data_IF_681028040021
#
_entry.id   IF_681028040021
#
_cell.length_a   1.000
_cell.length_b   1.000
_cell.length_c   1.000
_cell.angle_alpha   90.00
_cell.angle_beta   90.00
_cell.angle_gamma   90.00
#
_symmetry.space_group_name_H-M   'P 1'
#
loop_
_entity.id
_entity.type
_entity.pdbx_description
1 polymer ?
#
# COMPACT_ATOMS: atom_id res chain seq x y z
N UNK A 1 -1.07 -12.20 -6.53
CA UNK A 1 -0.91 -11.56 -7.25
C UNK A 1 -2.32 -11.41 -8.12
N UNK A 2 -2.72 -9.38 -7.65
CA UNK A 2 -3.87 -9.66 -8.12
C UNK A 2 -3.89 -9.14 -9.25
N UNK A 3 -5.13 -9.27 -10.10
CA UNK A 3 -4.89 -8.77 -11.85
C UNK A 3 -6.00 -7.43 -11.47
N UNK A 4 -5.53 -6.74 -10.50
CA UNK A 4 -6.21 -5.19 -10.26
C UNK A 4 -6.21 -4.17 -11.18
N UNK A 5 -6.31 -2.76 -10.91
CA UNK A 5 -5.63 -1.49 -11.20
C UNK A 5 -4.51 -0.88 -10.68
N UNK A 6 -3.44 -0.97 -11.38
CA UNK A 6 -1.93 -0.68 -10.78
C UNK A 6 -1.71 0.97 -11.27
N UNK A 7 -1.25 1.20 -9.79
CA UNK A 7 -0.59 2.86 -9.89
C UNK A 7 0.35 2.67 -8.85
N UNK A 8 1.50 3.28 -9.05
CA UNK A 8 2.78 3.08 -8.94
C UNK A 8 2.99 4.51 -8.41
N UNK A 9 3.37 4.68 -6.42
CA UNK A 9 3.60 5.34 -5.98
C UNK A 9 4.92 5.89 -5.09
N UNK A 10 5.75 6.50 -4.94
CA UNK A 10 6.88 6.96 -4.21
C UNK A 10 6.48 7.27 -2.79
N UNK A 11 7.59 6.85 -1.93
CA UNK A 11 6.98 7.34 -0.47
C UNK A 11 8.72 7.32 0.10
N UNK A 12 8.81 8.44 0.77
CA UNK A 12 10.18 8.37 1.04
C UNK A 12 11.73 7.80 0.69
N UNK A 13 11.46 7.99 -0.75
CA UNK A 13 12.15 7.33 -1.69
C UNK A 13 12.18 5.63 -1.97
N UNK A 14 11.21 4.85 -1.52
CA UNK A 14 10.71 3.87 -1.22
C UNK A 14 9.17 3.73 -2.53
N UNK A 15 9.55 2.90 -3.23
CA UNK A 15 8.58 2.96 -4.83
C UNK A 15 7.68 1.66 -4.52
N UNK A 16 6.38 1.92 -4.92
CA UNK A 16 5.63 1.01 -4.92
C UNK A 16 4.54 0.87 -6.05
N UNK A 17 4.38 -0.87 -6.24
CA UNK A 17 3.36 -0.59 -7.14
C UNK A 17 2.31 -1.56 -6.39
N UNK A 18 1.21 -0.24 -6.49
CA UNK A 18 -0.18 -0.79 -5.67
C UNK A 18 -1.24 -1.80 -6.76
N UNK A 19 -1.75 -2.31 -6.26
CA UNK A 19 -2.73 -3.66 -6.68
C UNK A 19 -3.95 -3.54 -6.09
N UNK A 20 -5.47 -2.75 -6.69
CA UNK A 20 -6.48 -3.19 -5.59
C UNK A 20 -7.07 -3.81 -6.58
N UNK A 21 -7.74 -4.61 -5.83
CA UNK A 21 -8.91 -5.75 -6.72
C UNK A 21 -10.23 -4.91 -7.01
N UNK A 22 -11.07 -4.83 -8.11
CA UNK A 22 -12.08 -4.25 -8.79
C UNK A 22 -13.51 -4.35 -8.03
N UNK A 23 -14.03 -3.37 -7.46
CA UNK A 23 -14.85 -3.47 -6.76
C UNK A 23 -14.87 -4.48 -5.22
N UNK A 24 -13.63 -4.53 -4.73
CA UNK A 24 -13.10 -5.35 -3.47
C UNK A 24 -12.24 -3.93 -2.52
N UNK A 25 -11.94 -4.24 -1.44
CA UNK A 25 -11.30 -3.74 -0.36
C UNK A 25 -10.24 -4.06 0.10
N UNK A 26 -9.71 -5.28 -0.82
CA UNK A 26 -8.10 -5.81 -0.75
C UNK A 26 -7.15 -5.02 -1.62
N UNK A 27 -6.28 -4.99 -1.10
CA UNK A 27 -4.75 -4.05 -2.26
C UNK A 27 -3.76 -5.47 -1.19
N UNK A 28 -2.31 -4.73 -2.76
CA UNK A 28 -1.65 -5.42 -2.23
C UNK A 28 -0.54 -3.84 -3.08
N UNK A 29 0.77 -3.64 -2.34
CA UNK A 29 1.53 -2.75 -2.39
C UNK A 29 2.76 -3.62 -2.51
N UNK A 30 3.45 -3.64 -3.52
CA UNK A 30 4.63 -4.51 -3.72
C UNK A 30 6.15 -2.96 -4.23
N UNK A 31 6.90 -3.44 -3.31
CA UNK A 31 8.05 -2.60 -3.40
C UNK A 31 8.93 -3.04 -4.21
N UNK A 32 9.11 -2.09 -5.31
CA UNK A 32 9.96 -2.32 -6.56
C UNK A 32 11.17 -1.73 -6.44
N UNK A 33 11.61 -0.37 -5.12
CA UNK A 33 12.64 -0.40 -4.97
C UNK A 33 13.81 -1.38 -4.45
N UNK A 34 15.14 -0.89 -4.95
CA UNK A 34 16.21 -1.91 -4.47
C UNK A 34 16.63 -1.30 -3.00
N UNK A 35 16.23 -1.77 -1.77
CA UNK A 35 17.56 -0.75 -0.70
C UNK A 35 17.56 -2.21 0.23
N UNK A 36 18.67 -1.31 0.78
CA UNK A 36 19.07 -2.60 1.57
C UNK A 36 18.82 -2.70 2.74
N UNK A 37 18.53 -4.16 3.73
CA UNK A 37 17.69 -4.24 5.07
C UNK A 37 16.81 -3.82 5.43
N UNK A 38 15.58 -3.44 4.34
CA UNK A 38 14.58 -2.35 4.77
C UNK A 38 14.09 -2.48 6.10
N UNK A 39 14.07 -1.89 7.56
CA UNK A 39 13.14 -1.74 8.51
C UNK A 39 11.37 -2.28 8.10
N UNK A 40 11.15 -3.84 8.51
CA UNK A 40 9.85 -4.08 8.34
C UNK A 40 8.62 -3.28 8.96
N UNK A 41 9.01 -2.11 9.68
CA UNK A 41 8.49 -1.16 10.41
C UNK A 41 8.07 0.07 9.64
N UNK A 42 9.31 0.31 9.10
CA UNK A 42 9.31 1.20 8.24
C UNK A 42 8.64 1.11 6.97
N UNK A 43 9.15 0.10 5.87
CA UNK A 43 8.38 -0.34 4.76
C UNK A 43 6.71 -0.59 5.17
N UNK A 44 6.10 -0.75 6.11
CA UNK A 44 4.92 -1.22 6.55
C UNK A 44 4.22 0.44 6.78
N UNK A 45 4.63 1.09 7.36
CA UNK A 45 4.20 2.98 7.33
C UNK A 45 4.50 3.55 5.50
N UNK A 46 5.42 3.15 5.10
CA UNK A 46 5.41 3.60 3.53
C UNK A 46 4.37 2.86 3.02
N UNK A 47 4.24 1.77 2.87
CA UNK A 47 3.34 1.07 2.24
C UNK A 47 2.11 1.44 2.51
N UNK A 48 1.49 1.64 3.87
CA UNK A 48 -0.05 2.47 4.36
C UNK A 48 0.11 3.95 3.58
N UNK A 49 1.01 4.35 3.64
CA UNK A 49 0.87 5.78 2.78
C UNK A 49 0.88 5.74 1.24
N UNK A 50 1.40 4.32 0.81
CA UNK A 50 1.45 4.64 -0.83
C UNK A 50 0.27 4.05 -1.24
N UNK A 51 -0.67 2.63 0.14
CA UNK A 51 -1.98 2.76 -0.90
C UNK A 51 -3.00 3.84 -0.45
N UNK A 52 -2.81 4.56 0.22
CA UNK A 52 -3.92 5.80 0.55
C UNK A 52 -3.97 6.50 -0.93
N UNK A 53 -2.50 6.92 -1.37
CA UNK A 53 -2.27 7.89 -1.87
C UNK A 53 -2.53 7.28 -3.31
N UNK A 54 -2.04 6.03 -3.85
CA UNK A 54 -2.87 5.30 -4.81
C UNK A 54 -4.42 4.66 -5.15
N UNK A 55 -4.96 4.42 -3.69
CA UNK A 55 -6.75 4.50 -3.83
C UNK A 55 -7.23 5.63 -3.46
N UNK A 56 -6.60 6.58 -2.95
CA UNK A 56 -7.55 7.61 -2.19
C UNK A 56 -8.41 6.78 -0.99
N UNK A 57 -8.68 5.93 -0.81
CA UNK A 57 -8.81 5.14 0.30
C UNK A 57 -8.40 5.13 1.67
N UNK A 58 -8.98 5.14 2.51
CA UNK A 58 -8.11 5.40 4.28
C UNK A 58 -8.03 3.88 4.07
N UNK A 59 -6.45 3.72 4.60
CA UNK A 59 -6.14 1.58 5.25
C UNK A 59 -7.11 1.62 6.73
N UNK A 60 -7.50 0.03 6.49
CA UNK A 60 -8.38 -0.05 7.66
C UNK A 60 -7.17 -0.19 8.87
N UNK A 61 -7.52 0.35 9.74
CA UNK A 61 -6.67 -0.11 11.10
C UNK A 61 -5.87 -1.58 11.26
N UNK A 62 -4.64 -2.32 11.56
CA UNK A 62 -4.58 -3.29 11.94
C UNK A 62 -4.70 -3.86 10.73
N UNK A 63 -5.30 -3.57 9.55
CA UNK A 63 -5.16 -4.57 8.42
C UNK A 63 -3.79 -5.33 7.67
N UNK A 64 -2.81 -4.47 7.98
CA UNK A 64 -1.65 -4.61 7.18
C UNK A 64 -0.62 -5.81 7.23
N UNK A 65 -0.70 -6.47 6.14
CA UNK A 65 0.25 -7.98 6.59
C UNK A 65 1.14 -7.93 5.60
N UNK A 66 1.86 -9.27 5.84
CA UNK A 66 3.17 -10.06 4.82
C UNK A 66 4.63 -9.32 4.89
N UNK A 67 5.32 -8.86 3.97
CA UNK A 67 6.52 -8.87 4.22
C UNK A 67 7.47 -7.37 3.35
N UNK A 68 8.72 -7.39 3.39
CA UNK A 68 8.98 -6.32 2.95
C UNK A 68 9.13 -6.18 1.55
N UNK A 69 8.79 -6.99 0.94
CA UNK A 69 8.26 -7.10 -0.70
C UNK A 69 7.22 -6.81 -1.12
N UNK A 70 6.49 -7.02 -0.30
CA UNK A 70 4.72 -7.39 -0.79
C UNK A 70 4.21 -7.41 0.55
N UNK A 71 3.49 -5.97 0.95
CA UNK A 71 2.70 -5.67 1.63
C UNK A 71 1.10 -5.56 1.33
N UNK A 72 0.23 -6.39 2.21
CA UNK A 72 -1.13 -6.08 2.08
C UNK A 72 -2.14 -5.26 3.11
N UNK A 73 -3.00 -5.03 2.58
CA UNK A 73 -4.30 -4.43 3.50
C UNK A 73 -5.56 -4.10 2.85
N UNK A 74 -5.92 -4.04 3.64
CA UNK A 74 -7.76 -3.52 3.69
C UNK A 74 -8.27 -2.18 3.55
N UNK A 75 -9.03 -1.72 2.27
CA UNK A 75 -8.90 -0.19 2.54
C UNK A 75 -10.84 -0.29 2.35
N UNK A 76 -10.97 1.17 3.49
CA UNK A 76 -12.34 1.50 3.58
C UNK A 76 -12.72 2.92 2.36
N UNK A 77 -13.28 2.68 1.25
CA UNK A 77 -13.04 3.62 -0.07
C UNK A 77 -14.10 4.45 0.49
N UNK A 78 -14.97 4.28 1.68
CA UNK A 78 -16.58 5.45 2.36
C UNK A 78 -16.18 6.42 2.91
N UNK A 79 -14.26 6.62 3.40
CA UNK A 79 -13.99 7.69 3.66
C UNK A 79 -13.16 8.05 2.93
N UNK A 80 -12.60 9.14 2.51
CA UNK A 80 -11.59 10.27 2.08
C UNK A 80 -10.54 10.17 3.16
N UNK A 81 -9.40 9.46 2.18
CA UNK A 81 -8.31 9.52 3.22
C UNK A 81 -7.93 10.92 3.75
N UNK A 82 -8.07 11.03 4.89
CA UNK A 82 -7.42 12.37 5.53
C UNK A 82 -6.39 12.73 5.25
N UNK A 83 -5.95 13.40 4.87
CA UNK A 83 -4.99 14.35 4.25
C UNK A 83 -4.35 15.10 5.54
N UNK A 84 -3.06 15.03 6.03
CA UNK A 84 -2.67 15.46 7.25
C UNK A 84 -1.10 15.72 7.20
#
# INVERSE_FOLDING_TARGET
MMGGAVREVTVDGSRFRVFMQPGGSRVEAHRVSVEMLPSKVMTFARAWQAIEIATGCAVVAGSLGGDRAIVTARVDCRLPAAGR
#
